data_IF_690153382569
#
_entry.id   IF_690153382569
#
_cell.length_a   1.000
_cell.length_b   1.000
_cell.length_c   1.000
_cell.angle_alpha   90.00
_cell.angle_beta   90.00
_cell.angle_gamma   90.00
#
_symmetry.space_group_name_H-M   'P 1'
#
loop_
_entity.id
_entity.type
_entity.pdbx_description
1 polymer ?
#
# COMPACT_ATOMS: atom_id res chain seq x y z
N UNK A 1 -15.52 -7.55 15.58
CA UNK A 1 -15.56 -6.86 13.61
C UNK A 1 -17.01 -7.00 13.30
N UNK A 2 -17.59 -5.73 13.01
CA UNK A 2 -19.26 -6.08 12.92
C UNK A 2 -19.32 -6.95 11.41
N UNK A 3 -20.91 -7.19 11.36
CA UNK A 3 -21.66 -8.38 10.74
C UNK A 3 -21.25 -7.24 9.06
N UNK A 4 -21.38 -6.21 8.66
CA UNK A 4 -21.02 -5.52 7.65
C UNK A 4 -19.86 -5.47 6.92
N UNK A 5 -19.16 -4.62 8.06
CA UNK A 5 -17.66 -5.07 7.91
C UNK A 5 -17.10 -6.65 7.34
N UNK A 6 -17.79 -8.14 7.98
CA UNK A 6 -17.20 -8.96 7.19
C UNK A 6 -17.43 -9.12 6.37
N UNK A 7 -19.04 -8.99 5.94
CA UNK A 7 -19.54 -8.94 4.73
C UNK A 7 -19.25 -7.96 3.21
N UNK A 8 -18.47 -7.34 3.78
CA UNK A 8 -17.95 -5.95 3.39
C UNK A 8 -16.50 -6.45 2.79
N UNK A 9 -15.56 -7.40 3.43
CA UNK A 9 -14.49 -7.78 3.24
C UNK A 9 -14.98 -8.92 2.57
N UNK A 10 -15.68 -9.91 2.94
CA UNK A 10 -15.76 -11.14 2.18
C UNK A 10 -16.07 -10.86 0.24
N UNK A 11 -16.95 -9.86 0.34
CA UNK A 11 -17.46 -9.54 -1.40
C UNK A 11 -16.01 -8.53 -1.50
N UNK A 12 -15.15 -8.28 -1.14
CA UNK A 12 -13.80 -7.56 -1.67
C UNK A 12 -12.92 -9.44 -2.04
N UNK A 13 -12.93 -9.69 -1.30
CA UNK A 13 -12.02 -11.15 -1.53
C UNK A 13 -13.08 -11.95 -2.87
N UNK A 14 -13.91 -12.38 -2.47
CA UNK A 14 -15.17 -12.68 -3.40
C UNK A 14 -14.59 -11.65 -5.29
N UNK A 15 -14.69 -10.86 -5.33
CA UNK A 15 -14.61 -9.77 -6.85
C UNK A 15 -13.22 -9.74 -6.66
N UNK A 16 -12.37 -9.81 -5.66
CA UNK A 16 -11.17 -10.04 -6.30
C UNK A 16 -10.25 -11.30 -6.81
N UNK A 17 -10.92 -12.48 -6.19
CA UNK A 17 -11.09 -13.44 -6.83
C UNK A 17 -11.04 -14.12 -8.32
N UNK A 18 -12.36 -13.50 -8.45
CA UNK A 18 -12.83 -13.61 -9.55
C UNK A 18 -12.45 -12.27 -11.03
N UNK A 19 -11.54 -11.78 -10.02
CA UNK A 19 -10.89 -10.70 -11.60
C UNK A 19 -9.69 -11.26 -11.57
N UNK A 20 -8.69 -12.22 -10.90
CA UNK A 20 -7.90 -12.64 -10.67
C UNK A 20 -8.04 -14.24 -11.68
N UNK A 21 -9.54 -14.56 -11.95
CA UNK A 21 -9.67 -15.60 -12.65
C UNK A 21 -9.55 -15.34 -14.30
N UNK A 22 -10.25 -14.14 -14.32
CA UNK A 22 -10.10 -13.49 -15.71
C UNK A 22 -8.62 -13.16 -16.35
N UNK A 23 -8.38 -12.74 -15.49
CA UNK A 23 -6.46 -11.54 -15.24
C UNK A 23 -5.67 -11.93 -14.61
N UNK A 24 -5.37 -13.31 -14.51
CA UNK A 24 -4.02 -13.86 -13.83
C UNK A 24 -3.38 -13.18 -13.58
N UNK A 25 -2.68 -12.89 -11.96
CA UNK A 25 -1.21 -12.18 -11.87
C UNK A 25 -0.45 -13.18 -12.42
N UNK A 26 0.89 -11.89 -12.76
CA UNK A 26 1.86 -12.69 -13.19
C UNK A 26 2.79 -13.60 -12.55
N UNK A 27 3.18 -14.72 -13.33
CA UNK A 27 3.89 -15.66 -12.56
C UNK A 27 5.56 -15.23 -12.48
N UNK A 28 5.49 -15.11 -11.40
CA UNK A 28 7.19 -14.57 -10.61
C UNK A 28 7.98 -16.04 -9.79
N UNK A 29 7.93 -16.79 -10.29
CA UNK A 29 8.12 -17.94 -10.17
C UNK A 29 9.92 -18.17 -10.66
N UNK A 30 10.22 -17.39 -11.30
CA UNK A 30 11.43 -16.47 -11.66
C UNK A 30 11.92 -15.22 -11.77
N UNK A 31 11.73 -14.63 -10.87
CA UNK A 31 11.60 -13.07 -10.64
C UNK A 31 13.53 -12.76 -11.19
N UNK A 32 13.17 -11.38 -12.43
CA UNK A 32 14.36 -10.82 -12.84
C UNK A 32 14.78 -9.93 -11.59
N UNK A 33 15.69 -9.65 -11.93
CA UNK A 33 17.05 -9.30 -10.63
C UNK A 33 16.51 -7.79 -9.82
N UNK A 34 15.88 -7.11 -10.75
CA UNK A 34 15.04 -5.74 -10.36
C UNK A 34 13.68 -6.50 -9.66
N UNK A 35 12.57 -7.30 -10.35
CA UNK A 35 11.55 -7.86 -9.35
C UNK A 35 11.70 -8.56 -8.34
N UNK A 36 12.90 -9.40 -8.21
CA UNK A 36 13.46 -9.48 -7.04
C UNK A 36 13.99 -8.60 -5.71
N UNK A 37 14.71 -7.27 -6.69
CA UNK A 37 14.46 -6.73 -5.37
C UNK A 37 13.64 -5.63 -4.91
N UNK A 38 12.59 -5.28 -5.90
CA UNK A 38 11.28 -4.86 -5.82
C UNK A 38 11.05 -5.78 -4.41
N UNK A 39 10.23 -6.63 -4.95
CA UNK A 39 10.03 -7.76 -4.10
C UNK A 39 10.43 -8.04 -2.19
N UNK A 40 11.74 -7.67 -2.35
CA UNK A 40 12.28 -7.31 -1.40
C UNK A 40 11.71 -6.26 0.02
N UNK A 41 12.02 -5.06 -0.72
CA UNK A 41 11.83 -3.40 -0.77
C UNK A 41 10.10 -4.04 -0.05
N UNK A 42 9.28 -4.06 -0.70
CA UNK A 42 8.23 -4.38 -0.51
C UNK A 42 7.51 -5.33 0.88
N UNK A 43 7.97 -6.58 0.77
CA UNK A 43 8.22 -7.27 2.26
C UNK A 43 9.08 -6.91 3.17
N UNK A 44 9.88 -6.07 2.88
CA UNK A 44 10.61 -5.36 4.48
C UNK A 44 9.72 -4.35 4.97
N UNK A 45 8.91 -3.45 3.96
CA UNK A 45 8.00 -2.68 4.78
C UNK A 45 6.48 -2.84 5.18
N UNK A 46 5.88 -4.10 4.33
CA UNK A 46 4.59 -4.80 4.96
C UNK A 46 5.24 -5.43 6.44
N UNK A 47 6.77 -6.55 6.38
CA UNK A 47 6.87 -6.99 8.08
C UNK A 47 6.58 -5.77 8.54
N UNK A 48 7.22 -4.50 8.49
CA UNK A 48 7.14 -3.18 9.46
C UNK A 48 5.80 -2.69 9.80
N UNK A 49 5.06 -2.88 8.66
CA UNK A 49 3.60 -2.09 8.91
C UNK A 49 2.61 -2.73 9.70
N UNK A 50 3.21 -4.19 9.24
CA UNK A 50 1.69 -5.58 9.90
C UNK A 50 2.60 -5.52 11.73
N UNK A 51 3.78 -5.21 12.00
CA UNK A 51 4.60 -5.17 13.09
C UNK A 51 3.77 -3.98 14.35
N UNK A 52 3.31 -2.98 13.53
CA UNK A 52 2.79 -1.47 13.93
C UNK A 52 1.26 -1.47 13.99
N UNK A 53 0.60 -3.05 13.68
CA UNK A 53 -0.75 -2.89 13.17
C UNK A 53 -1.70 -2.36 14.49
N UNK A 54 -0.85 -3.37 15.65
CA UNK A 54 -2.39 -3.39 16.65
C UNK A 54 -2.40 -1.64 17.31
N UNK A 55 -1.10 -1.18 17.39
CA UNK A 55 -0.80 0.31 17.53
C UNK A 55 -1.76 0.98 16.65
N UNK A 56 -1.68 1.12 15.63
CA UNK A 56 -2.93 1.37 14.77
C UNK A 56 -4.29 1.07 14.76
N UNK A 57 -4.17 0.03 15.40
CA UNK A 57 -5.93 -0.02 15.39
C UNK A 57 -6.31 0.27 16.71
N UNK A 58 -5.18 0.63 17.68
CA UNK A 58 -5.29 1.08 18.99
C UNK A 58 -6.00 3.06 18.86
N UNK A 59 -5.15 3.38 18.18
CA UNK A 59 -5.27 4.32 17.52
C UNK A 59 -6.74 4.92 16.88
N UNK A 60 -6.83 4.22 15.92
CA UNK A 60 -8.30 4.52 15.64
C UNK A 60 -9.65 3.99 16.39
N UNK A 61 -9.17 2.76 17.06
CA UNK A 61 -10.23 2.97 18.05
C UNK A 61 -10.71 3.99 19.23
N UNK A 62 -9.53 4.60 19.67
CA UNK A 62 -9.30 5.61 20.93
C UNK A 62 -10.46 6.92 19.76
N UNK A 63 -9.96 7.39 18.43
CA UNK A 63 -10.18 8.40 17.73
C UNK A 63 -11.91 8.14 17.45
N UNK A 64 -11.83 7.02 17.01
CA UNK A 64 -13.63 6.51 16.84
C UNK A 64 -14.77 6.57 18.12
N UNK A 65 -13.83 6.59 19.38
CA UNK A 65 -14.50 6.63 20.61
C UNK A 65 -14.87 8.31 21.33
N UNK A 66 -13.69 9.02 20.65
CA UNK A 66 -13.43 10.46 20.99
C UNK A 66 -14.27 11.39 20.31
N UNK A 67 -14.24 11.00 18.56
CA UNK A 67 -14.57 12.32 17.66
C UNK A 67 -16.38 11.66 17.54
N UNK A 68 -16.71 11.33 18.47
CA UNK A 68 -18.60 11.31 18.13
C UNK A 68 -19.11 10.65 16.92
N UNK A 69 -18.13 10.57 16.35
CA UNK A 69 -18.06 9.09 15.22
C UNK A 69 -18.06 7.90 15.58
N UNK A 70 -19.55 7.60 15.86
CA UNK A 70 -20.10 6.55 16.74
C UNK A 70 -20.65 5.36 15.37
N UNK A 71 -20.06 5.72 14.08
CA UNK A 71 -20.27 5.07 12.62
C UNK A 71 -18.90 4.25 11.84
N UNK A 72 -18.02 4.13 12.78
CA UNK A 72 -17.11 2.89 12.36
C UNK A 72 -16.89 1.86 13.37
N UNK A 73 -16.32 0.34 12.14
CA UNK A 73 -16.15 -0.09 13.28
C UNK A 73 -14.48 -0.01 13.63
N UNK A 74 -14.47 -0.20 15.13
CA UNK A 74 -13.22 -0.34 16.04
C UNK A 74 -12.39 -2.11 15.40
N UNK A 75 -12.88 -2.50 14.69
CA UNK A 75 -12.17 -3.76 14.43
C UNK A 75 -12.36 -3.91 12.70
N UNK A 76 -11.81 -3.10 11.74
CA UNK A 76 -12.15 -2.86 10.50
C UNK A 76 -11.54 -3.57 9.70
N UNK A 77 -11.63 -4.48 8.49
CA UNK A 77 -11.16 -5.26 7.57
C UNK A 77 -10.07 -4.18 7.27
N UNK A 78 -8.89 -5.15 7.18
CA UNK A 78 -7.42 -4.34 6.52
C UNK A 78 -7.54 -4.81 5.23
N UNK A 79 -6.80 -3.56 4.31
CA UNK A 79 -7.01 -4.17 2.65
C UNK A 79 -5.41 -3.47 2.37
N UNK A 80 -4.67 -4.32 1.74
CA UNK A 80 -3.27 -4.09 1.52
C UNK A 80 -3.48 -3.64 -0.13
N UNK A 81 -3.36 -2.92 -0.53
CA UNK A 81 -3.61 -1.82 -1.72
C UNK A 81 -1.85 -2.24 -2.08
N UNK A 82 -1.54 -2.92 -3.50
CA UNK A 82 0.05 -2.87 -3.87
C UNK A 82 0.07 -3.41 -5.53
N UNK A 83 1.31 -3.44 -6.08
CA UNK A 83 1.66 -4.09 -6.60
C UNK A 83 1.33 -5.65 -7.01
N UNK A 84 1.37 -5.84 -8.21
CA UNK A 84 1.51 -8.07 -8.48
C UNK A 84 2.27 -8.25 -7.88
N UNK A 85 3.92 -7.89 -7.75
CA UNK A 85 5.24 -7.89 -7.13
C UNK A 85 4.83 -7.79 -5.23
N UNK A 86 3.92 -6.67 -4.90
CA UNK A 86 3.81 -7.18 -3.45
C UNK A 86 2.77 -7.87 -3.40
N UNK A 87 1.74 -8.25 -4.12
CA UNK A 87 0.58 -9.34 -3.80
C UNK A 87 1.28 -10.91 -3.58
N UNK A 88 2.61 -10.90 -4.35
CA UNK A 88 3.31 -11.98 -4.41
C UNK A 88 3.67 -12.18 -3.04
N UNK A 89 4.48 -10.92 -2.46
CA UNK A 89 5.47 -10.52 -1.55
C UNK A 89 4.55 -10.94 -0.03
N UNK A 90 3.45 -10.31 -0.32
CA UNK A 90 2.50 -10.41 0.78
C UNK A 90 2.06 -12.07 0.90
N UNK A 91 1.95 -12.95 0.08
CA UNK A 91 1.78 -13.73 -0.02
C UNK A 91 2.72 -15.11 1.01
N UNK A 92 4.24 -14.73 0.32
CA UNK A 92 4.97 -15.38 1.09
C UNK A 92 5.32 -14.27 2.74
N UNK A 93 5.23 -13.05 2.61
CA UNK A 93 5.13 -12.62 4.34
C UNK A 93 3.79 -13.65 4.66
N UNK A 94 2.45 -13.52 4.66
CA UNK A 94 1.89 -13.94 5.45
C UNK A 94 1.21 -15.31 4.65
N UNK A 95 2.23 -16.43 4.82
CA UNK A 95 2.32 -17.43 4.37
C UNK A 95 1.51 -18.69 5.24
N UNK A 96 1.38 -19.91 5.53
CA UNK A 96 0.78 -20.84 6.42
C UNK A 96 2.37 -20.91 7.40
N UNK A 97 1.71 -20.73 8.74
CA UNK A 97 2.63 -20.64 9.72
C UNK A 97 3.60 -19.27 9.75
N UNK A 98 3.21 -18.57 9.39
CA UNK A 98 4.14 -17.07 9.71
C UNK A 98 3.42 -16.23 10.78
N UNK A 99 3.87 -15.70 11.95
CA UNK A 99 3.90 -15.13 12.91
C UNK A 99 2.57 -14.19 12.60
N UNK A 100 2.80 -12.93 11.65
CA UNK A 100 1.78 -11.76 10.84
C UNK A 100 1.03 -13.03 10.64
N UNK A 101 0.32 -13.93 10.29
CA UNK A 101 -0.80 -14.71 9.62
C UNK A 101 -2.00 -14.96 10.76
N UNK A 102 -0.93 -14.82 11.61
CA UNK A 102 -2.38 -14.82 13.22
C UNK A 102 -2.68 -13.89 13.30
N UNK A 103 -1.90 -13.05 13.41
CA UNK A 103 -2.68 -11.20 13.29
C UNK A 103 -3.41 -10.37 12.64
N UNK A 104 -3.05 -10.63 11.38
CA UNK A 104 -4.08 -9.97 10.01
C UNK A 104 -4.92 -11.46 9.67
N UNK A 105 -4.55 -12.12 8.99
CA UNK A 105 -5.54 -13.10 8.45
C UNK A 105 -6.95 -13.20 7.88
N UNK A 106 -7.73 -13.11 9.69
CA UNK A 106 -9.30 -13.67 9.43
C UNK A 106 -9.91 -12.14 9.00
N UNK A 107 -8.70 -10.62 9.03
CA UNK A 107 -9.32 -9.50 8.43
C UNK A 107 -8.70 -9.06 7.60
N UNK A 108 -7.73 -9.29 6.78
CA UNK A 108 -6.91 -9.02 5.54
C UNK A 108 -7.14 -9.31 4.18
N UNK A 109 -7.23 -8.04 2.98
CA UNK A 109 -7.38 -8.65 1.73
C UNK A 109 -6.44 -7.90 1.15
N UNK A 110 -5.57 -8.88 0.82
CA UNK A 110 -4.43 -8.60 -0.51
C UNK A 110 -4.75 -8.52 -1.56
N UNK A 111 -4.33 -7.19 -1.88
CA UNK A 111 -5.41 -6.75 -3.39
C UNK A 111 -4.98 -5.55 -4.39
N UNK A 112 -5.55 -5.48 -5.30
CA UNK A 112 -4.03 -4.72 -6.56
C UNK A 112 -5.02 -3.57 -6.20
N UNK A 113 -4.39 -1.92 -6.64
CA UNK A 113 -5.03 -0.93 -6.76
C UNK A 113 -6.64 -0.63 -7.36
N UNK A 114 -5.99 -1.33 -8.90
CA UNK A 114 -7.64 -1.51 -9.73
C UNK A 114 -8.45 -2.71 -8.80
N UNK A 115 -8.29 -3.49 -8.46
CA UNK A 115 -9.18 -4.49 -7.97
C UNK A 115 -9.95 -3.29 -6.55
N UNK A 116 -9.11 -2.94 -6.03
CA UNK A 116 -9.53 -1.97 -4.83
C UNK A 116 -10.59 -0.83 -5.10
N UNK A 117 -10.06 0.17 -6.16
CA UNK A 117 -11.07 1.00 -6.85
C UNK A 117 -12.06 0.66 -7.31
N UNK A 118 -12.52 -0.43 -8.14
CA UNK A 118 -13.50 -0.66 -8.53
C UNK A 118 -14.37 -1.31 -7.58
N UNK A 119 -13.44 -1.83 -6.73
CA UNK A 119 -14.55 -2.74 -5.81
C UNK A 119 -15.33 -1.20 -4.64
N UNK A 120 -14.64 -0.33 -4.31
CA UNK A 120 -15.21 0.56 -3.71
C UNK A 120 -16.18 1.50 -4.80
N UNK A 121 -16.01 1.56 -6.01
CA UNK A 121 -16.77 1.87 -6.89
C UNK A 121 -18.86 1.32 -6.63
N UNK A 122 -18.30 -0.27 -6.50
CA UNK A 122 -19.01 -1.17 -6.23
C UNK A 122 -20.09 -1.20 -4.77
N UNK A 123 -19.18 -0.55 -4.27
CA UNK A 123 -19.38 -1.21 -2.62
C UNK A 123 -18.79 0.09 -1.54
N UNK A 124 -19.31 1.30 -2.04
CA UNK A 124 -18.59 2.30 -1.28
C UNK A 124 -18.39 2.45 0.25
N UNK A 125 -17.22 2.88 0.76
CA UNK A 125 -16.96 2.90 2.16
C UNK A 125 -16.16 4.32 2.23
N UNK A 126 -16.31 5.68 1.77
CA UNK A 126 -15.63 6.34 1.52
C UNK A 126 -15.27 6.86 3.09
N UNK A 127 -16.22 7.00 3.86
CA UNK A 127 -15.77 6.83 5.21
C UNK A 127 -14.99 6.68 6.02
N UNK A 128 -14.45 5.14 5.66
CA UNK A 128 -13.54 4.35 6.36
C UNK A 128 -14.07 3.56 7.55
N UNK A 129 -15.43 3.24 7.19
CA UNK A 129 -16.27 3.20 8.43
C UNK A 129 -15.98 1.41 8.62
N UNK A 130 -15.63 0.51 7.53
CA UNK A 130 -15.52 -0.45 7.85
C UNK A 130 -13.95 -1.32 7.33
N UNK A 131 -13.79 -0.14 6.88
CA UNK A 131 -11.72 -0.43 6.26
C UNK A 131 -10.78 -0.05 6.84
N UNK A 132 -9.90 -0.39 6.64
CA UNK A 132 -8.02 0.97 6.97
C UNK A 132 -8.00 0.20 5.39
N UNK A 133 -7.03 1.01 4.97
CA UNK A 133 -6.35 0.77 3.62
C UNK A 133 -4.79 1.57 3.63
N UNK A 134 -4.48 0.37 3.77
CA UNK A 134 -2.46 0.07 3.65
C UNK A 134 -2.52 0.17 2.60
N UNK A 135 -1.48 1.03 1.86
CA UNK A 135 -0.98 0.79 0.45
C UNK A 135 0.31 0.99 0.32
N UNK A 136 1.51 0.02 -0.57
CA UNK A 136 2.28 -0.45 -0.70
C UNK A 136 3.07 -0.65 -1.70
N UNK A 137 3.64 0.54 -2.84
CA UNK A 137 3.72 -0.38 -3.93
C UNK A 137 5.33 0.94 -4.31
N UNK A 138 5.96 -0.02 -5.54
CA UNK A 138 7.37 0.97 -5.60
C UNK A 138 7.58 0.75 -7.42
N UNK A 139 7.58 2.59 -7.52
CA UNK A 139 7.82 3.08 -8.65
C UNK A 139 8.89 2.89 -9.25
N UNK A 140 9.39 1.95 -10.20
CA UNK A 140 10.54 0.83 -10.60
C UNK A 140 11.14 2.18 -11.78
N UNK A 141 10.94 3.24 -12.15
CA UNK A 141 11.52 4.03 -13.29
C UNK A 141 10.58 4.97 -13.23
N UNK A 142 11.39 6.11 -12.27
CA UNK A 142 11.34 7.55 -12.26
C UNK A 142 11.09 8.46 -13.37
N UNK A 143 10.84 9.53 -13.64
CA UNK A 143 10.89 9.82 -15.23
C UNK A 143 11.95 10.93 -14.88
N UNK A 144 12.89 10.74 -16.15
CA UNK A 144 13.74 11.65 -16.20
C UNK A 144 14.10 13.57 -16.05
N UNK A 145 11.99 13.90 -16.05
CA UNK A 145 11.75 14.97 -15.83
C UNK A 145 11.65 15.70 -14.41
N UNK A 146 11.80 14.60 -13.23
CA UNK A 146 11.79 14.41 -11.84
C UNK A 146 12.81 14.40 -11.10
N UNK A 147 13.45 14.29 -11.77
CA UNK A 147 14.78 13.87 -11.33
C UNK A 147 16.02 15.03 -10.93
N UNK A 148 15.57 16.47 -11.21
CA UNK A 148 15.51 17.37 -10.98
C UNK A 148 15.31 17.98 -9.27
N UNK A 149 14.66 17.20 -8.63
CA UNK A 149 13.34 16.86 -7.63
C UNK A 149 14.98 16.07 -6.49
N UNK A 150 15.37 15.42 -7.23
CA UNK A 150 16.66 14.49 -6.48
C UNK A 150 18.19 15.04 -6.41
N UNK A 151 18.28 16.28 -6.83
CA UNK A 151 19.93 16.54 -7.64
C UNK A 151 20.89 16.32 -6.29
N UNK A 152 20.12 16.47 -4.90
CA UNK A 152 21.50 15.87 -3.70
C UNK A 152 21.70 14.63 -3.89
N UNK A 153 21.01 13.48 -4.89
CA UNK A 153 21.83 12.28 -5.00
C UNK A 153 22.11 11.72 -6.07
N UNK A 154 22.64 12.36 -6.67
CA UNK A 154 23.11 12.18 -8.34
C UNK A 154 23.33 10.89 -8.63
N UNK A 155 22.80 10.47 -9.61
CA UNK A 155 22.61 8.97 -10.54
C UNK A 155 24.15 9.06 -11.51
N UNK A 156 25.24 7.80 -11.24
CA UNK A 156 25.76 7.22 -12.53
C UNK A 156 25.04 6.86 -13.75
N UNK A 157 25.85 6.82 -15.11
CA UNK A 157 25.38 5.87 -16.33
C UNK A 157 24.87 4.65 -15.87
N UNK A 158 23.78 4.73 -16.50
CA UNK A 158 22.60 3.38 -16.24
C UNK A 158 21.69 3.39 -15.04
N UNK A 159 21.82 4.03 -13.84
CA UNK A 159 21.48 3.92 -12.61
C UNK A 159 19.69 5.26 -13.04
N UNK A 160 18.74 4.41 -12.07
CA UNK A 160 17.41 4.64 -11.90
C UNK A 160 16.89 5.24 -10.90
N UNK A 161 15.99 5.95 -10.19
CA UNK A 161 15.76 6.41 -9.23
C UNK A 161 14.26 5.18 -9.39
N UNK A 162 13.80 4.99 -7.98
CA UNK A 162 12.86 4.16 -7.87
C UNK A 162 12.79 5.09 -6.66
N UNK A 163 11.25 4.59 -6.73
CA UNK A 163 9.99 5.46 -5.69
C UNK A 163 9.23 4.67 -4.97
N UNK A 164 9.63 4.38 -3.68
CA UNK A 164 8.64 3.55 -2.56
C UNK A 164 7.91 4.12 -2.17
N UNK A 165 6.78 3.71 -2.37
CA UNK A 165 5.59 4.77 -1.56
C UNK A 165 4.80 3.84 -0.20
N UNK A 166 4.11 4.10 0.53
CA UNK A 166 3.15 3.45 1.59
C UNK A 166 2.79 4.65 2.57
N UNK A 167 1.69 3.63 2.90
CA UNK A 167 0.93 4.66 3.97
C UNK A 167 -0.36 4.31 4.04
N UNK A 168 -1.25 4.78 5.06
CA UNK A 168 -1.84 4.65 5.78
C UNK A 168 -3.46 5.15 5.88
N UNK A 169 -5.23 4.57 4.95
CA UNK A 169 -6.09 5.69 5.24
C UNK A 169 -7.02 4.70 6.04
N UNK A 170 -7.98 5.73 6.49
CA UNK A 170 -8.70 5.08 7.63
C UNK A 170 -8.68 4.92 8.92
N UNK A 171 -7.26 5.54 9.64
CA UNK A 171 -6.84 5.38 10.96
C UNK A 171 -7.01 6.61 11.73
N UNK A 172 -7.57 7.63 10.56
CA UNK A 172 -8.07 8.94 11.50
C UNK A 172 -6.95 9.69 11.26
N UNK A 173 -6.30 10.21 13.09
CA UNK A 173 -4.82 11.30 13.10
C UNK A 173 -4.31 10.36 13.25
N UNK A 174 -3.94 8.38 12.87
CA UNK A 174 -2.63 7.81 12.65
C UNK A 174 -2.21 7.43 10.80
N UNK A 175 -3.23 8.32 9.81
CA UNK A 175 -3.28 8.17 8.97
C UNK A 175 -1.70 9.17 8.02
N UNK A 176 -0.90 8.16 7.22
CA UNK A 176 0.03 8.54 7.17
C UNK A 176 0.80 8.26 5.82
N UNK A 177 1.38 9.17 5.40
CA UNK A 177 2.09 8.65 4.01
C UNK A 177 3.38 8.85 3.86
N UNK A 178 4.27 7.99 3.41
CA UNK A 178 5.68 7.65 3.53
C UNK A 178 6.30 7.91 2.07
N UNK A 179 7.04 7.86 1.59
CA UNK A 179 7.75 8.30 0.25
C UNK A 179 9.41 7.81 0.43
N UNK A 180 10.25 6.88 0.23
CA UNK A 180 11.36 6.42 0.44
C UNK A 180 11.94 6.66 -1.01
N UNK A 181 13.30 7.55 -1.71
CA UNK A 181 14.37 7.49 -2.71
C UNK A 181 15.00 6.21 -2.73
N UNK A 182 15.24 5.32 -3.73
CA UNK A 182 16.05 4.45 -3.87
C UNK A 182 16.69 4.64 -5.43
N UNK A 183 18.00 3.99 -5.33
CA UNK A 183 18.55 4.11 -6.40
C UNK A 183 18.94 2.70 -6.97
N UNK A 184 18.53 2.36 -8.31
CA UNK A 184 18.68 0.94 -8.92
C UNK A 184 19.76 1.28 -9.56
N UNK A 185 20.88 0.19 -9.64
CA UNK A 185 21.82 0.49 -10.33
C UNK A 185 22.12 -0.77 -11.31
N UNK A 186 20.99 -1.68 -11.43
CA UNK A 186 20.83 -2.91 -12.23
C UNK A 186 20.77 -4.25 -11.66
N UNK A 187 21.67 -4.02 -10.55
CA UNK A 187 22.07 -5.15 -9.73
C UNK A 187 21.06 -5.39 -8.24
N UNK A 188 21.16 -3.96 -7.89
CA UNK A 188 21.04 -3.37 -6.20
C UNK A 188 20.35 -2.69 -6.19
N UNK A 189 18.96 -2.34 -5.19
CA UNK A 189 18.40 -1.45 -4.80
C UNK A 189 19.48 -0.38 -3.62
N UNK A 190 19.78 -0.07 -3.20
CA UNK A 190 19.87 1.32 -2.04
C UNK A 190 19.26 2.12 -2.17
N UNK A 191 19.00 2.50 -0.73
CA UNK A 191 18.18 3.28 -0.02
C UNK A 191 19.30 4.76 0.15
N UNK A 192 18.39 6.17 -0.84
CA UNK A 192 19.67 7.08 -0.84
C UNK A 192 18.73 8.03 0.20
N UNK A 193 17.47 7.74 0.74
CA UNK A 193 16.58 8.93 1.02
C UNK A 193 15.03 8.41 1.70
N UNK A 194 15.08 8.15 3.30
CA UNK A 194 14.24 8.04 3.71
C UNK A 194 12.74 9.15 4.00
N UNK A 195 11.56 8.81 3.95
CA UNK A 195 10.64 10.03 4.14
C UNK A 195 10.56 11.38 3.32
N UNK A 196 10.98 11.08 2.02
CA UNK A 196 11.54 12.37 0.83
C UNK A 196 9.75 13.35 1.47
N UNK A 197 9.91 14.37 1.08
CA UNK A 197 8.68 14.86 0.24
C UNK A 197 8.54 15.11 -1.10
N UNK A 198 7.11 14.47 -1.73
CA UNK A 198 7.24 14.56 -3.36
C UNK A 198 6.57 16.07 -3.24
N UNK A 199 7.26 16.70 -4.32
CA UNK A 199 6.86 17.87 -4.89
C UNK A 199 5.19 17.15 -5.35
N UNK A 200 4.12 18.10 -4.86
CA UNK A 200 2.70 17.40 -5.27
C UNK A 200 2.87 18.00 -6.63
N UNK A 201 2.73 17.64 -8.11
CA UNK A 201 2.43 18.04 -9.06
C UNK A 201 1.28 18.81 -9.46
N UNK A 202 1.99 20.57 -9.46
CA UNK A 202 0.66 21.33 -9.61
C UNK A 202 -0.01 21.27 -10.76
N UNK A 203 -0.77 20.74 -10.98
CA UNK A 203 -1.73 20.77 -12.29
C UNK A 203 -2.07 22.04 -12.70
N UNK A 204 -0.80 21.97 -13.87
CA UNK A 204 -0.64 23.06 -14.90
C UNK A 204 -2.30 22.99 -15.56
N UNK A 205 -3.28 24.06 -15.37
CA UNK A 205 -4.21 24.44 -15.33
C UNK A 205 -5.68 25.13 -14.51
N UNK A 206 -5.15 25.70 -12.85
CA UNK A 206 -5.98 26.10 -12.40
C UNK A 206 -5.53 27.58 -12.56
N UNK A 207 -6.40 27.98 -13.70
CA UNK A 207 -6.08 29.79 -14.00
C UNK A 207 -7.26 30.52 -12.49
N UNK A 208 -6.70 31.05 -12.09
CA UNK A 208 -7.41 31.80 -10.94
C UNK A 208 -8.17 32.93 -11.59
N UNK A 209 -10.01 32.65 -11.83
CA UNK A 209 -10.30 33.81 -11.94
C UNK A 209 -10.94 34.39 -10.25
N UNK A 210 -10.70 35.09 -9.96
CA UNK A 210 -10.85 35.81 -9.26
C UNK A 210 -10.32 37.21 -9.58
#
# INVERSE_FOLDING_TARGET
>A
MLADTRAWLTGLLDFASERRRDTPLPDLGQPSVAQAAERSIIAANLVTSLADLDALLAARAAWLRTAGAMTGDVDPAIVLTTSPVGIVAAGEVLGPGAPLTALAGPRLAVVSEPEYRLWCIRSPDDAFRLHVNLWNWLKTAVPAQRWPEFAAHPLADGERYWLHRAGVAGAGPADRRDCHLWRWNGRHAALLQPFIREAVASRPGASRQD
#
